data_IF_123676404117
#
_entry.id   IF_123676404117
#
_cell.length_a   1.000
_cell.length_b   1.000
_cell.length_c   1.000
_cell.angle_alpha   90.00
_cell.angle_beta   90.00
_cell.angle_gamma   90.00
#
_symmetry.space_group_name_H-M   'P 1'
#
loop_
_entity.id
_entity.type
_entity.pdbx_description
1 polymer ?
#
# COMPACT_ATOMS: atom_id res chain seq x y z
N UNK A 1 -4.26 9.69 -6.18
CA UNK A 1 -3.54 9.37 -4.86
C UNK A 1 -3.95 8.35 -4.01
N UNK A 2 -3.27 7.06 -4.25
CA UNK A 2 -3.38 6.68 -3.35
C UNK A 2 -2.02 6.58 -2.07
N UNK A 3 -1.72 6.79 -0.65
CA UNK A 3 -0.94 6.28 0.14
C UNK A 3 -0.65 4.34 1.00
N UNK A 4 0.36 4.37 0.66
CA UNK A 4 0.68 3.15 1.40
C UNK A 4 1.58 3.00 2.14
N UNK A 5 1.21 2.46 3.05
CA UNK A 5 2.56 2.20 4.50
C UNK A 5 2.74 0.68 4.38
N UNK A 6 4.19 0.49 4.23
CA UNK A 6 4.36 -1.10 4.36
C UNK A 6 5.23 -1.32 5.33
N UNK A 7 5.44 -2.89 6.29
CA UNK A 7 6.35 -2.82 7.19
C UNK A 7 6.31 -4.35 7.16
N UNK A 8 7.57 -5.47 7.63
CA UNK A 8 7.91 -6.56 7.46
C UNK A 8 6.92 -7.32 8.52
N UNK A 9 6.74 -6.65 9.84
CA UNK A 9 5.99 -7.24 10.86
C UNK A 9 4.17 -6.47 10.55
N UNK A 10 3.42 -7.51 11.81
CA UNK A 10 2.13 -7.50 12.10
C UNK A 10 1.57 -6.24 11.77
N UNK A 11 0.28 -5.84 11.72
CA UNK A 11 -0.27 -4.11 11.19
C UNK A 11 -0.33 -3.63 12.55
N UNK A 12 -0.50 -4.42 14.35
CA UNK A 12 -0.17 -3.93 15.46
C UNK A 12 0.80 -2.82 15.64
N UNK A 13 1.91 -3.89 14.96
CA UNK A 13 3.33 -3.40 14.97
C UNK A 13 3.59 -2.10 14.54
N UNK A 14 3.00 -1.43 13.22
CA UNK A 14 2.95 -0.18 12.50
C UNK A 14 2.23 0.36 13.60
N UNK A 15 0.58 0.37 13.92
CA UNK A 15 0.30 1.65 14.28
C UNK A 15 0.64 1.85 15.19
N UNK A 16 1.28 0.66 16.25
CA UNK A 16 1.95 1.60 17.47
C UNK A 16 2.84 2.48 17.53
N UNK A 17 3.58 2.65 16.54
CA UNK A 17 4.98 3.41 15.66
C UNK A 17 6.17 2.13 16.52
N UNK A 18 6.53 1.08 16.91
CA UNK A 18 7.62 0.80 17.54
C UNK A 18 8.50 0.46 15.91
N UNK A 19 8.05 0.92 14.87
CA UNK A 19 8.30 0.07 13.42
C UNK A 19 8.01 1.28 12.52
N UNK A 20 9.45 1.37 12.02
CA UNK A 20 9.29 2.49 10.95
C UNK A 20 8.73 2.13 9.77
N UNK A 21 7.51 2.02 8.92
CA UNK A 21 7.13 1.84 7.29
C UNK A 21 7.96 2.32 6.42
N UNK A 22 7.66 1.53 5.31
CA UNK A 22 8.40 2.44 4.07
C UNK A 22 6.78 3.00 3.42
N UNK A 23 7.22 4.14 3.21
CA UNK A 23 6.15 5.23 2.77
C UNK A 23 6.15 5.38 1.34
N UNK A 24 5.20 4.75 0.63
CA UNK A 24 4.64 4.79 -0.84
C UNK A 24 3.30 5.81 -1.19
N UNK A 25 3.41 7.18 -2.21
CA UNK A 25 2.58 7.50 -3.05
C UNK A 25 2.34 7.29 -4.25
N UNK A 26 1.28 6.52 -4.71
CA UNK A 26 1.21 6.04 -5.84
C UNK A 26 0.06 7.09 -6.58
N UNK A 27 0.76 7.34 -7.94
CA UNK A 27 -0.08 8.39 -8.80
C UNK A 27 -0.66 7.50 -9.95
N UNK A 28 -2.03 7.07 -9.97
CA UNK A 28 -2.46 6.31 -11.24
C UNK A 28 -3.18 7.28 -12.41
N UNK A 29 -2.86 7.42 -13.25
CA UNK A 29 -3.03 8.41 -14.27
C UNK A 29 -4.25 7.91 -14.90
N UNK A 30 -4.75 8.29 -15.96
CA UNK A 30 -6.19 7.66 -16.77
C UNK A 30 -5.44 6.87 -17.79
N UNK A 31 -4.64 6.74 -18.31
CA UNK A 31 -3.70 6.18 -19.60
C UNK A 31 -2.89 4.77 -18.42
N UNK A 32 -3.31 4.41 -17.58
CA UNK A 32 -2.80 3.29 -17.03
C UNK A 32 -1.30 3.54 -16.65
N UNK A 33 -0.80 4.53 -16.82
CA UNK A 33 0.22 4.88 -16.50
C UNK A 33 0.72 4.97 -14.70
N UNK A 34 1.55 3.98 -14.59
CA UNK A 34 1.65 3.86 -12.67
C UNK A 34 2.76 5.15 -12.30
N UNK A 35 2.68 6.33 -11.54
CA UNK A 35 4.07 6.82 -10.77
C UNK A 35 3.98 6.14 -9.40
N UNK A 36 5.44 6.02 -8.77
CA UNK A 36 5.10 5.25 -7.78
C UNK A 36 6.59 6.40 -7.36
N UNK A 37 5.76 7.16 -6.19
CA UNK A 37 6.74 7.97 -5.74
C UNK A 37 7.36 7.35 -3.57
N UNK A 38 8.29 7.22 -3.55
CA UNK A 38 8.92 6.86 -2.39
C UNK A 38 9.27 7.84 -1.35
N UNK A 39 7.82 8.04 -0.43
CA UNK A 39 8.68 9.19 0.22
C UNK A 39 9.31 9.36 1.21
N UNK A 40 9.31 8.15 2.41
CA UNK A 40 10.17 8.18 3.18
C UNK A 40 10.95 7.06 3.03
N UNK A 41 12.42 6.33 3.30
CA UNK A 41 13.43 5.35 3.36
C UNK A 41 14.38 5.58 4.88
N UNK A 42 13.62 5.27 6.03
CA UNK A 42 14.61 4.89 6.99
C UNK A 42 15.47 3.65 6.88
N UNK A 43 14.72 2.71 6.19
CA UNK A 43 15.26 1.54 5.65
C UNK A 43 14.77 0.64 4.53
N UNK A 44 14.77 1.08 3.07
CA UNK A 44 14.26 0.00 1.99
C UNK A 44 13.84 -1.11 2.69
N UNK A 45 12.99 -1.34 3.53
CA UNK A 45 12.34 -2.57 3.85
C UNK A 45 11.78 -3.14 2.25
N UNK A 46 12.23 -4.31 1.92
CA UNK A 46 11.93 -5.14 0.81
C UNK A 46 10.56 -6.34 1.14
N UNK A 47 10.12 -5.67 1.95
CA UNK A 47 8.75 -6.59 2.69
C UNK A 47 8.04 -6.45 1.66
N UNK A 48 7.43 -5.92 0.39
CA UNK A 48 6.64 -5.75 -0.81
C UNK A 48 7.45 -4.95 -1.74
N UNK A 49 7.70 -5.96 -2.94
CA UNK A 49 7.73 -5.72 -4.50
C UNK A 49 7.24 -4.46 -5.18
N UNK A 50 7.82 -4.00 -5.89
CA UNK A 50 7.16 -2.57 -6.60
C UNK A 50 6.03 -3.36 -7.47
N UNK A 51 6.15 -4.69 -8.09
CA UNK A 51 4.41 -5.04 -8.34
C UNK A 51 3.73 -5.18 -7.96
N UNK A 52 4.03 -5.49 -6.35
CA UNK A 52 2.65 -6.21 -5.32
C UNK A 52 2.15 -4.63 -4.67
N UNK A 53 3.41 -3.65 -4.84
CA UNK A 53 2.78 -2.41 -4.53
C UNK A 53 1.90 -1.81 -5.46
N UNK A 54 2.34 -1.95 -6.71
CA UNK A 54 0.85 -1.01 -7.89
C UNK A 54 -0.30 -2.03 -7.34
N UNK A 55 0.02 -3.13 -7.34
CA UNK A 55 -1.45 -4.43 -7.35
C UNK A 55 -2.62 -3.97 -6.07
N UNK A 56 -1.43 -4.16 -5.17
CA UNK A 56 -2.43 -3.31 -3.48
C UNK A 56 -2.94 -1.80 -4.11
N UNK A 57 -1.89 -0.90 -4.73
CA UNK A 57 -2.19 0.29 -5.09
C UNK A 57 -3.91 0.31 -6.06
N UNK A 58 -4.03 -0.76 -7.03
CA UNK A 58 -5.42 -0.90 -7.62
C UNK A 58 -6.02 -1.76 -7.06
N UNK A 59 -5.77 -2.35 -6.18
CA UNK A 59 -6.81 -3.49 -5.04
C UNK A 59 -7.67 -2.20 -4.53
N UNK A 60 -6.85 -1.15 -3.77
CA UNK A 60 -7.80 -0.10 -2.69
C UNK A 60 -8.17 0.82 -4.06
N UNK A 61 -8.20 1.18 -4.88
CA UNK A 61 -8.85 1.99 -6.52
C UNK A 61 -9.84 1.13 -6.82
N UNK A 62 -9.85 -0.28 -6.55
CA UNK A 62 -11.25 -0.95 -7.19
C UNK A 62 -12.02 -1.07 -6.00
N UNK A 63 -11.21 -1.35 -4.59
CA UNK A 63 -12.34 -1.08 -3.01
C UNK A 63 -13.30 0.21 -3.38
N UNK A 64 -12.33 1.31 -3.55
CA UNK A 64 -13.12 2.57 -3.59
C UNK A 64 -14.33 2.56 -4.17
N UNK A 65 -14.11 2.44 -5.51
CA UNK A 65 -15.41 2.55 -6.33
C UNK A 65 -16.50 1.93 -6.38
N UNK A 66 -16.72 0.89 -5.17
CA UNK A 66 -17.80 -0.32 -4.55
C UNK A 66 -18.20 0.59 -3.68
N UNK A 67 -17.49 1.74 -3.05
CA UNK A 67 -17.89 2.98 -1.56
C UNK A 67 -18.05 4.02 -2.34
N UNK A 68 -18.60 4.09 -3.86
CA UNK A 68 -18.78 5.53 -4.33
C UNK A 68 -17.81 6.26 -4.24
N UNK A 69 -16.81 5.64 -4.73
CA UNK A 69 -15.01 6.36 -5.21
C UNK A 69 -14.74 7.18 -3.73
N UNK A 70 -15.29 7.20 -2.30
CA UNK A 70 -14.78 7.32 -1.04
C UNK A 70 -13.34 7.15 -0.91
N UNK A 71 -11.87 7.69 -0.30
CA UNK A 71 -11.26 7.43 0.58
C UNK A 71 -11.38 6.64 1.19
N UNK A 72 -10.92 5.68 1.18
CA UNK A 72 -10.96 4.41 2.52
C UNK A 72 -9.50 4.52 3.13
N UNK A 73 -9.81 3.99 4.35
CA UNK A 73 -8.54 3.58 4.94
C UNK A 73 -8.98 2.28 4.93
N UNK A 74 -8.06 0.94 4.76
CA UNK A 74 -7.93 -0.05 4.04
C UNK A 74 -6.72 -1.00 4.69
N UNK A 75 -7.07 -1.74 5.86
CA UNK A 75 -5.87 -2.66 6.10
C UNK A 75 -6.03 -3.74 5.58
N UNK A 76 -4.37 -4.29 5.33
CA UNK A 76 -4.14 -5.29 4.07
C UNK A 76 -3.07 -5.85 4.90
N UNK A 77 -2.66 -7.23 3.92
CA UNK A 77 -1.97 -8.41 4.47
C UNK A 77 -1.27 -9.02 3.48
N UNK A 78 0.12 -9.51 3.71
CA UNK A 78 0.38 -10.26 2.45
C UNK A 78 1.12 -11.62 3.02
N UNK A 79 0.45 -12.77 2.25
CA UNK A 79 0.79 -14.01 3.18
C UNK A 79 0.54 -15.31 2.00
N UNK A 80 1.56 -16.13 2.15
CA UNK A 80 1.77 -17.39 0.92
C UNK A 80 2.16 -16.59 -0.34
N UNK A 81 2.29 -15.68 -0.72
CA UNK A 81 2.33 -14.86 -2.28
C UNK A 81 1.49 -14.50 -2.66
N UNK A 82 0.39 -13.92 -1.74
CA UNK A 82 -1.02 -13.74 -1.74
C UNK A 82 -1.76 -12.23 -0.96
N UNK A 83 -2.03 -10.73 -1.74
CA UNK A 83 -2.29 -10.22 -0.88
C UNK A 83 -3.80 -9.93 -0.54
N UNK A 84 -4.14 -9.53 0.69
CA UNK A 84 -5.60 -10.09 1.28
C UNK A 84 -6.03 -8.29 1.69
N UNK A 85 -6.95 -7.88 1.51
CA UNK A 85 -7.85 -7.07 2.38
C UNK A 85 -8.38 -7.14 3.39
N UNK A 86 -8.25 -6.85 4.84
CA UNK A 86 -8.57 -7.29 5.75
C UNK A 86 -9.96 -6.61 5.98
#
# INVERSE_FOLDING_TARGET
MTNIRVAEQQGEVLVSGLVAPAYYEILIHRNEHVEIRLKIIEKKVDALSDEYIVELAKLAKQVEKNYNNQPLDLEWGFTNGKLHIL
#
